data_IF_540975150301
#
_entry.id   IF_540975150301
#
_cell.length_a   1.000
_cell.length_b   1.000
_cell.length_c   1.000
_cell.angle_alpha   90.00
_cell.angle_beta   90.00
_cell.angle_gamma   90.00
#
_symmetry.space_group_name_H-M   'P 1'
#
loop_
_entity.id
_entity.type
_entity.pdbx_description
1 polymer ?
#
# COMPACT_ATOMS: atom_id res chain seq x y z
N UNK A 1 -80.85 35.24 -9.69
CA UNK A 1 -79.41 35.05 -9.63
C UNK A 1 -78.66 34.35 -10.93
N UNK A 2 -77.51 34.59 -10.46
CA UNK A 2 -76.72 34.93 -11.64
C UNK A 2 -75.62 33.62 -11.08
N UNK A 3 -76.00 32.21 -11.88
CA UNK A 3 -75.11 31.18 -11.54
C UNK A 3 -73.77 31.61 -11.84
N UNK A 4 -72.48 31.81 -11.01
CA UNK A 4 -71.07 31.54 -11.03
C UNK A 4 -70.79 30.44 -11.65
N UNK A 5 -70.03 29.90 -12.62
CA UNK A 5 -69.82 29.14 -13.44
C UNK A 5 -68.49 29.55 -13.81
N UNK A 6 -67.62 28.63 -13.62
CA UNK A 6 -66.15 28.96 -14.39
C UNK A 6 -65.92 27.66 -15.50
N UNK A 7 -64.90 28.10 -16.41
CA UNK A 7 -64.83 26.78 -17.36
C UNK A 7 -63.25 26.51 -17.30
N UNK A 8 -63.49 25.27 -17.82
CA UNK A 8 -61.83 24.45 -17.42
C UNK A 8 -60.81 25.04 -17.87
N UNK A 9 -60.44 25.61 -18.90
CA UNK A 9 -59.64 27.15 -19.18
C UNK A 9 -59.06 27.76 -17.79
N UNK A 10 -59.89 28.47 -17.45
CA UNK A 10 -60.11 29.24 -16.48
C UNK A 10 -59.57 28.81 -15.12
N UNK A 11 -60.26 27.73 -14.91
CA UNK A 11 -59.91 26.99 -14.02
C UNK A 11 -58.16 26.20 -13.54
N UNK A 12 -58.07 25.89 -14.89
CA UNK A 12 -56.50 25.06 -15.47
C UNK A 12 -55.32 26.67 -14.97
N UNK A 13 -56.17 27.48 -15.82
CA UNK A 13 -54.72 29.01 -15.62
C UNK A 13 -55.02 29.33 -14.24
N UNK A 14 -55.72 29.34 -13.62
CA UNK A 14 -55.93 29.48 -11.54
C UNK A 14 -55.14 28.46 -10.75
N UNK A 15 -55.19 27.33 -11.28
CA UNK A 15 -54.54 25.93 -10.70
C UNK A 15 -53.08 26.10 -11.34
N UNK A 16 -52.55 26.69 -12.26
CA UNK A 16 -51.14 26.96 -12.74
C UNK A 16 -51.47 25.36 -13.53
N UNK A 17 -52.01 24.73 -13.73
CA UNK A 17 -52.00 23.45 -14.80
C UNK A 17 -52.53 23.53 -16.26
N UNK A 18 -52.70 22.33 -17.45
CA UNK A 18 -53.32 22.45 -18.01
C UNK A 18 -54.75 22.06 -18.30
N UNK A 19 -55.74 22.20 -19.39
CA UNK A 19 -56.89 21.93 -19.34
C UNK A 19 -56.98 20.03 -19.38
N UNK A 20 -56.38 19.45 -20.21
CA UNK A 20 -56.21 18.36 -20.22
C UNK A 20 -56.11 17.57 -18.76
N UNK A 21 -55.17 17.79 -17.42
CA UNK A 21 -55.28 17.23 -16.51
C UNK A 21 -57.05 17.91 -15.63
N UNK A 22 -56.65 18.94 -15.73
CA UNK A 22 -58.72 19.22 -15.25
C UNK A 22 -59.02 18.50 -15.59
N UNK A 23 -59.37 18.09 -17.24
CA UNK A 23 -60.36 17.38 -18.15
C UNK A 23 -60.50 16.14 -17.29
N UNK A 24 -59.14 15.16 -16.94
CA UNK A 24 -58.72 13.68 -16.35
C UNK A 24 -59.34 13.47 -14.86
N UNK A 25 -59.18 15.07 -14.30
CA UNK A 25 -59.57 14.71 -12.74
C UNK A 25 -61.38 14.45 -13.47
N UNK A 26 -62.04 15.60 -13.67
CA UNK A 26 -63.15 15.50 -14.09
C UNK A 26 -63.57 14.41 -14.56
N UNK A 27 -63.15 13.55 -15.69
CA UNK A 27 -63.51 12.63 -16.06
C UNK A 27 -62.97 10.94 -15.07
N UNK A 28 -62.33 10.83 -14.04
CA UNK A 28 -61.87 9.73 -13.50
C UNK A 28 -62.73 9.97 -11.61
N UNK A 29 -63.10 11.09 -11.73
CA UNK A 29 -64.12 11.32 -10.39
C UNK A 29 -65.37 11.71 -10.57
N UNK A 30 -65.74 11.34 -11.73
CA UNK A 30 -67.07 11.57 -12.37
C UNK A 30 -67.80 12.97 -11.81
N UNK A 31 -67.12 13.94 -12.12
CA UNK A 31 -68.03 15.59 -11.51
C UNK A 31 -68.68 16.39 -12.49
N UNK A 32 -69.72 16.55 -11.99
CA UNK A 32 -70.89 17.12 -13.27
C UNK A 32 -70.29 18.28 -13.72
N UNK A 33 -70.57 18.40 -15.12
CA UNK A 33 -70.24 19.58 -15.82
C UNK A 33 -71.83 19.91 -16.90
N UNK A 34 -71.63 21.28 -17.19
CA UNK A 34 -72.46 21.69 -18.13
C UNK A 34 -72.35 22.05 -19.29
N UNK A 35 -72.58 22.18 -20.48
CA UNK A 35 -72.34 22.48 -21.77
C UNK A 35 -72.61 23.73 -21.85
N UNK A 36 -72.32 25.32 -22.29
CA UNK A 36 -72.84 26.48 -22.61
C UNK A 36 -71.96 26.90 -24.09
N UNK A 37 -73.27 26.36 -25.07
CA UNK A 37 -72.81 27.11 -26.55
C UNK A 37 -71.59 25.98 -26.70
N UNK A 38 -70.19 26.36 -27.04
CA UNK A 38 -69.31 25.33 -27.67
C UNK A 38 -68.35 25.38 -26.33
N UNK A 39 -68.55 25.68 -24.82
CA UNK A 39 -67.56 25.47 -24.05
C UNK A 39 -67.97 24.55 -22.54
N UNK A 40 -67.04 23.95 -22.26
CA UNK A 40 -68.16 23.10 -20.63
C UNK A 40 -67.55 23.86 -19.52
N UNK A 41 -68.20 24.45 -18.75
CA UNK A 41 -68.55 24.75 -17.58
C UNK A 41 -68.94 24.10 -16.21
N UNK A 42 -68.18 25.08 -15.18
CA UNK A 42 -68.29 24.19 -13.92
C UNK A 42 -68.99 24.66 -12.84
N UNK A 43 -69.65 24.20 -12.36
CA UNK A 43 -70.50 24.81 -11.10
C UNK A 43 -69.56 24.64 -10.14
N UNK A 44 -69.55 25.59 -9.04
CA UNK A 44 -69.01 25.70 -8.17
C UNK A 44 -67.92 24.63 -7.15
N UNK A 45 -69.38 23.65 -6.96
CA UNK A 45 -68.97 22.24 -6.22
C UNK A 45 -68.38 22.24 -6.76
N UNK A 46 -68.42 21.54 -8.22
CA UNK A 46 -67.35 21.10 -9.21
C UNK A 46 -66.34 21.35 -9.00
N UNK A 47 -66.20 23.01 -9.07
CA UNK A 47 -64.17 23.69 -9.19
C UNK A 47 -64.17 23.35 -7.48
N UNK A 48 -64.55 23.21 -6.57
CA UNK A 48 -64.31 22.77 -5.08
C UNK A 48 -63.43 21.56 -5.36
N UNK A 49 -64.61 20.27 -5.78
CA UNK A 49 -63.91 19.55 -5.49
C UNK A 49 -62.49 19.19 -6.51
N UNK A 50 -62.55 19.61 -7.78
CA UNK A 50 -61.20 20.07 -8.25
C UNK A 50 -60.32 20.38 -7.23
N UNK A 51 -60.18 21.71 -6.82
CA UNK A 51 -59.37 22.11 -5.95
C UNK A 51 -59.11 21.09 -4.77
N UNK A 52 -59.65 20.35 -4.25
CA UNK A 52 -59.18 19.48 -3.17
C UNK A 52 -58.87 18.28 -3.88
N UNK A 53 -59.13 17.77 -4.90
CA UNK A 53 -58.23 16.50 -6.02
C UNK A 53 -56.73 16.84 -6.02
N UNK A 54 -56.55 17.94 -6.59
CA UNK A 54 -55.21 18.50 -6.90
C UNK A 54 -54.27 19.24 -5.88
N UNK A 55 -54.89 20.05 -4.20
CA UNK A 55 -54.56 19.91 -3.41
C UNK A 55 -53.73 18.38 -2.47
N UNK A 56 -54.88 17.48 -2.44
CA UNK A 56 -54.14 15.90 -2.17
C UNK A 56 -53.32 15.37 -2.77
N UNK A 57 -53.22 15.81 -4.41
CA UNK A 57 -52.17 14.77 -5.25
C UNK A 57 -51.04 15.47 -4.74
N UNK A 58 -50.44 17.00 -4.55
CA UNK A 58 -49.70 17.56 -4.04
C UNK A 58 -48.89 17.33 -2.81
N UNK A 59 -50.10 16.90 -2.18
CA UNK A 59 -49.18 16.28 -1.05
C UNK A 59 -49.13 15.03 -0.90
N UNK A 60 -49.63 14.36 -1.67
CA UNK A 60 -48.67 12.63 -1.44
C UNK A 60 -47.78 12.73 -2.80
N UNK A 61 -47.30 13.43 -3.53
CA UNK A 61 -46.63 13.40 -4.46
C UNK A 61 -45.43 14.34 -3.68
N UNK A 62 -45.13 15.24 -2.28
CA UNK A 62 -44.52 15.59 -1.62
C UNK A 62 -43.58 14.47 -0.66
N UNK A 63 -44.57 14.24 -0.35
CA UNK A 63 -44.62 12.53 0.61
C UNK A 63 -43.38 12.01 0.24
N UNK A 64 -44.27 11.62 -0.94
CA UNK A 64 -43.28 10.21 -1.60
C UNK A 64 -41.87 11.04 -2.43
N UNK A 65 -41.67 11.96 -2.48
CA UNK A 65 -40.07 12.56 -2.69
C UNK A 65 -39.40 12.92 -0.94
N UNK A 66 -39.97 13.46 -0.51
CA UNK A 66 -39.30 13.27 1.36
C UNK A 66 -38.73 11.91 1.77
N UNK A 67 -40.12 10.89 1.38
CA UNK A 67 -39.59 9.88 2.06
C UNK A 67 -38.36 8.80 0.65
N UNK A 68 -38.02 9.23 -0.18
CA UNK A 68 -37.04 8.92 -1.28
C UNK A 68 -35.94 9.40 -0.83
N UNK A 69 -35.81 10.90 -0.59
CA UNK A 69 -34.80 11.69 -0.54
C UNK A 69 -34.12 10.83 0.92
N UNK A 70 -34.98 10.57 1.88
CA UNK A 70 -34.61 10.06 3.50
C UNK A 70 -34.22 8.53 3.18
N UNK A 71 -34.60 7.73 2.04
CA UNK A 71 -34.21 6.47 1.92
C UNK A 71 -32.84 6.61 1.43
N UNK A 72 -32.83 7.55 -0.11
CA UNK A 72 -31.31 7.84 -0.27
C UNK A 72 -30.42 7.71 0.46
N UNK A 73 -30.56 8.88 1.21
CA UNK A 73 -29.55 9.41 2.44
C UNK A 73 -28.80 8.47 3.31
N UNK A 74 -30.37 7.49 3.72
CA UNK A 74 -30.10 6.35 4.76
C UNK A 74 -29.14 5.27 3.89
N UNK A 75 -29.01 4.83 2.65
CA UNK A 75 -28.35 3.64 2.06
C UNK A 75 -26.82 4.39 1.67
N UNK A 76 -26.97 5.90 1.52
CA UNK A 76 -25.68 6.57 1.36
C UNK A 76 -24.52 6.52 2.78
N UNK A 77 -25.35 6.91 3.63
CA UNK A 77 -24.87 6.68 5.23
C UNK A 77 -24.64 5.35 5.76
N UNK A 78 -25.13 4.17 5.12
CA UNK A 78 -25.13 3.01 5.66
C UNK A 78 -23.70 2.68 4.54
N UNK A 79 -23.58 2.48 3.27
CA UNK A 79 -21.87 2.79 2.70
C UNK A 79 -20.99 2.99 3.19
N UNK A 80 -21.10 4.87 3.39
CA UNK A 80 -20.05 5.25 3.91
C UNK A 80 -19.54 4.82 5.26
N UNK A 81 -20.71 4.18 6.08
CA UNK A 81 -19.80 3.78 7.48
C UNK A 81 -19.16 2.46 7.26
N UNK A 82 -19.88 1.39 6.23
CA UNK A 82 -19.15 0.21 5.77
C UNK A 82 -17.83 0.31 5.39
N UNK A 83 -17.83 1.02 4.37
CA UNK A 83 -16.61 1.78 3.88
C UNK A 83 -15.05 2.09 4.80
N UNK A 84 -15.89 2.96 5.58
CA UNK A 84 -14.78 3.18 7.18
C UNK A 84 -14.79 2.26 7.98
N UNK A 85 -15.16 1.55 8.14
CA UNK A 85 -14.88 -0.21 9.20
C UNK A 85 -14.41 -1.08 8.06
N UNK A 86 -14.40 -1.21 6.81
CA UNK A 86 -13.09 -1.50 5.85
C UNK A 86 -12.00 -1.06 6.24
N UNK A 87 -11.87 0.36 5.90
CA UNK A 87 -10.47 1.39 5.62
C UNK A 87 -9.99 0.73 7.43
N UNK A 88 -10.56 0.93 8.29
CA UNK A 88 -10.22 0.88 9.18
C UNK A 88 -9.87 -1.12 9.68
N UNK A 89 -10.22 -1.93 9.33
CA UNK A 89 -9.90 -3.45 9.41
C UNK A 89 -8.34 -3.38 8.65
N UNK A 90 -7.77 -2.66 7.75
CA UNK A 90 -7.07 -2.72 6.71
C UNK A 90 -6.12 -2.05 7.47
N UNK A 91 -6.37 -1.10 7.94
CA UNK A 91 -5.26 -0.39 9.07
C UNK A 91 -4.68 -0.78 9.97
N UNK A 92 -5.63 -1.49 10.90
CA UNK A 92 -5.60 -2.77 12.06
C UNK A 92 -4.20 -3.57 11.86
N UNK A 93 -4.77 -4.60 10.52
CA UNK A 93 -3.96 -5.43 9.94
C UNK A 93 -2.94 -5.12 9.48
N UNK A 94 -2.59 -3.99 8.83
CA UNK A 94 -1.18 -3.40 8.61
C UNK A 94 -0.28 -3.01 9.59
N UNK A 95 -1.13 -2.30 10.72
CA UNK A 95 -0.49 -2.19 12.15
C UNK A 95 -0.01 -3.69 12.31
N UNK A 96 -1.03 -4.52 12.77
CA UNK A 96 -0.55 -5.72 13.04
C UNK A 96 0.48 -6.61 12.60
N UNK A 97 0.67 -6.79 11.17
CA UNK A 97 2.13 -7.17 10.42
C UNK A 97 2.98 -6.03 11.07
N UNK A 98 2.88 -4.63 10.55
CA UNK A 98 4.19 -4.13 11.17
C UNK A 98 4.88 -4.25 12.71
N UNK A 99 3.79 -4.10 13.59
CA UNK A 99 4.21 -4.83 14.60
C UNK A 99 5.11 -6.44 15.05
N UNK A 100 4.57 -7.16 14.13
CA UNK A 100 4.78 -8.56 14.40
C UNK A 100 6.32 -8.28 13.52
N UNK A 101 6.82 -7.26 12.65
CA UNK A 101 8.16 -7.53 11.63
C UNK A 101 8.78 -6.38 12.59
N UNK A 102 8.51 -5.51 13.37
CA UNK A 102 9.25 -5.02 14.57
C UNK A 102 9.67 -5.87 15.52
N UNK A 103 9.01 -6.49 16.10
CA UNK A 103 9.55 -7.76 17.00
C UNK A 103 10.42 -8.58 16.81
N UNK A 104 10.34 -9.28 15.41
CA UNK A 104 10.92 -9.93 14.44
C UNK A 104 12.22 -9.00 14.64
N UNK A 105 12.53 -7.57 13.89
CA UNK A 105 13.81 -7.24 13.77
C UNK A 105 14.53 -6.82 15.46
N UNK A 106 13.69 -6.56 16.29
CA UNK A 106 14.58 -6.41 17.82
C UNK A 106 14.78 -8.04 18.09
N UNK A 107 14.38 -9.14 18.21
CA UNK A 107 15.03 -10.07 18.16
C UNK A 107 16.44 -10.75 17.45
N UNK A 108 16.12 -10.14 16.06
CA UNK A 108 17.57 -10.07 15.71
C UNK A 108 18.33 -9.74 16.06
N UNK A 109 18.37 -7.98 16.42
CA UNK A 109 19.45 -7.29 16.96
C UNK A 109 19.68 -7.15 18.16
N UNK A 110 18.75 -8.09 19.15
CA UNK A 110 19.28 -8.38 20.43
C UNK A 110 20.39 -9.81 19.87
N UNK A 111 19.95 -11.00 19.10
CA UNK A 111 20.84 -11.98 18.87
C UNK A 111 22.23 -11.76 18.06
N UNK A 112 22.63 -10.53 17.75
CA UNK A 112 23.61 -9.86 17.14
C UNK A 112 24.37 -9.25 17.87
N UNK A 113 23.98 -8.51 19.23
CA UNK A 113 24.21 -7.88 20.01
C UNK A 113 24.89 -9.10 20.55
N UNK A 114 24.22 -10.12 21.37
CA UNK A 114 24.41 -11.18 22.60
C UNK A 114 26.24 -11.55 21.48
N UNK A 115 25.99 -12.00 20.04
CA UNK A 115 26.81 -12.32 19.38
C UNK A 115 28.23 -11.66 19.51
N UNK A 116 28.13 -10.50 18.93
CA UNK A 116 29.05 -9.02 19.17
C UNK A 116 29.99 -9.29 20.76
N UNK A 117 29.01 -9.31 21.50
CA UNK A 117 29.79 -9.38 23.26
C UNK A 117 30.16 -10.21 23.05
N UNK A 118 29.80 -11.78 22.41
CA UNK A 118 30.79 -13.06 22.57
C UNK A 118 32.15 -12.99 21.74
N UNK A 119 31.83 -12.37 20.87
CA UNK A 119 32.97 -12.30 20.13
C UNK A 119 34.34 -11.50 20.88
N UNK A 120 33.36 -10.02 21.59
CA UNK A 120 34.27 -9.18 22.33
C UNK A 120 35.59 -9.91 23.79
N UNK A 121 34.52 -10.32 23.44
CA UNK A 121 35.01 -11.66 25.41
C UNK A 121 35.91 -12.53 25.00
N UNK A 122 35.98 -13.30 23.80
CA UNK A 122 36.87 -13.81 22.78
C UNK A 122 38.10 -13.26 22.76
N UNK A 123 37.79 -12.36 22.03
CA UNK A 123 39.24 -11.38 21.73
C UNK A 123 39.85 -10.96 23.11
N UNK A 124 39.24 -10.73 24.00
CA UNK A 124 39.66 -10.57 25.22
C UNK A 124 40.68 -11.89 26.09
N UNK A 125 40.39 -12.91 25.67
CA UNK A 125 40.50 -13.90 26.15
C UNK A 125 42.13 -14.25 25.24
N UNK A 126 42.04 -14.06 23.89
CA UNK A 126 43.03 -14.16 23.05
C UNK A 126 44.11 -13.75 23.20
N UNK A 127 43.49 -12.26 23.48
CA UNK A 127 44.88 -11.46 23.69
C UNK A 127 45.66 -11.67 24.91
N UNK A 128 44.63 -11.98 26.05
CA UNK A 128 45.58 -12.31 27.10
C UNK A 128 46.17 -13.67 27.06
N UNK A 129 46.01 -14.64 26.34
CA UNK A 129 46.44 -15.57 26.53
C UNK A 129 47.51 -15.28 25.56
N UNK A 130 48.19 -15.11 24.78
CA UNK A 130 48.63 -14.00 23.46
C UNK A 130 50.03 -13.34 24.40
N UNK A 131 49.63 -12.57 25.07
CA UNK A 131 50.28 -12.16 26.12
C UNK A 131 51.27 -12.72 27.28
N UNK A 132 50.41 -13.83 27.54
CA UNK A 132 51.14 -14.98 28.44
C UNK A 132 51.84 -16.11 27.87
N UNK A 133 51.89 -16.17 26.70
CA UNK A 133 53.01 -16.85 25.76
C UNK A 133 54.07 -15.84 25.20
N UNK A 134 53.59 -14.43 25.36
CA UNK A 134 55.15 -13.73 25.24
C UNK A 134 55.56 -13.55 26.12
N UNK A 135 55.11 -13.47 27.41
CA UNK A 135 55.84 -13.14 28.43
C UNK A 135 56.37 -14.41 28.68
N UNK A 136 56.35 -15.43 28.69
CA UNK A 136 56.89 -17.44 28.97
C UNK A 136 58.32 -17.46 27.89
N UNK A 137 57.65 -16.91 26.72
CA UNK A 137 58.85 -17.06 25.07
C UNK A 137 60.24 -16.33 26.08
N UNK A 138 59.58 -14.99 26.54
CA UNK A 138 61.01 -14.28 27.21
C UNK A 138 61.45 -14.41 28.61
N UNK A 139 61.13 -15.42 29.26
CA UNK A 139 61.32 -15.77 30.31
C UNK A 139 62.16 -16.93 29.65
N UNK A 140 61.85 -17.81 29.63
CA UNK A 140 62.11 -18.80 28.46
C UNK A 140 63.93 -18.90 27.90
N UNK A 141 63.94 -17.25 26.83
CA UNK A 141 65.13 -17.20 26.23
C UNK A 141 66.07 -16.20 27.35
N UNK A 142 65.25 -16.02 28.19
CA UNK A 142 66.37 -15.42 29.56
C UNK A 142 67.22 -16.45 30.51
N UNK A 143 66.50 -17.52 30.58
CA UNK A 143 66.99 -18.69 30.96
C UNK A 143 67.94 -19.58 30.34
N UNK A 144 67.16 -19.45 28.80
CA UNK A 144 68.39 -19.93 28.19
C UNK A 144 69.34 -19.30 27.54
N UNK A 145 70.72 -19.52 28.73
CA UNK A 145 71.51 -18.42 28.51
C UNK A 145 72.32 -18.92 26.74
N UNK A 146 73.35 -18.24 26.48
CA UNK A 146 74.11 -17.88 24.91
C UNK A 146 74.82 -18.74 24.63
N UNK A 147 74.26 -19.79 24.21
CA UNK A 147 75.08 -20.68 23.29
C UNK A 147 74.80 -21.22 21.70
N UNK A 148 73.96 -20.43 21.10
CA UNK A 148 73.15 -20.47 19.72
C UNK A 148 73.15 -19.61 18.80
N UNK A 149 74.74 -18.99 19.08
CA UNK A 149 75.02 -17.78 17.88
C UNK A 149 75.39 -18.25 16.82
N UNK A 150 75.49 -20.00 16.60
CA UNK A 150 75.88 -20.95 15.25
C UNK A 150 74.79 -21.39 15.02
N UNK A 151 73.84 -21.68 15.36
CA UNK A 151 72.65 -22.14 14.40
C UNK A 151 71.84 -21.61 14.39
N UNK A 152 71.48 -20.17 14.52
CA UNK A 152 70.93 -19.35 13.32
C UNK A 152 70.98 -18.94 12.51
N UNK A 153 72.41 -18.50 12.12
CA UNK A 153 72.64 -18.32 10.88
C UNK A 153 72.63 -19.23 9.57
N UNK A 154 72.55 -20.93 10.21
CA UNK A 154 72.61 -21.69 9.05
C UNK A 154 71.45 -21.88 8.50
N UNK A 155 70.46 -21.60 9.25
CA UNK A 155 69.21 -21.86 8.87
C UNK A 155 68.57 -20.70 8.12
N UNK A 156 69.16 -19.40 8.77
CA UNK A 156 68.85 -18.08 7.44
C UNK A 156 68.95 -17.71 6.34
N UNK A 157 70.70 -18.70 6.11
CA UNK A 157 71.05 -18.67 4.87
C UNK A 157 69.83 -19.71 3.98
N UNK A 158 70.14 -20.73 4.57
CA UNK A 158 69.25 -22.06 3.83
C UNK A 158 67.49 -21.14 3.71
N UNK A 159 67.03 -20.55 4.47
CA UNK A 159 65.72 -20.15 3.87
C UNK A 159 65.71 -18.82 3.15
N UNK A 160 67.18 -18.18 2.92
CA UNK A 160 67.46 -17.32 1.95
C UNK A 160 68.04 -17.86 0.49
N UNK A 161 68.59 -19.23 0.44
CA UNK A 161 68.83 -19.93 -0.93
C UNK A 161 67.44 -20.35 -1.11
N UNK A 162 66.51 -21.05 -0.55
CA UNK A 162 65.19 -21.60 -0.93
C UNK A 162 64.50 -20.57 -1.67
N UNK A 163 64.56 -19.13 -0.82
CA UNK A 163 63.61 -17.87 -1.58
C UNK A 163 64.35 -17.96 -2.85
N UNK A 164 65.36 -17.73 -2.75
CA UNK A 164 65.77 -17.40 -4.08
C UNK A 164 65.45 -18.51 -5.32
N UNK A 165 65.82 -19.76 -5.03
CA UNK A 165 65.46 -20.89 -6.12
C UNK A 165 63.86 -20.80 -6.44
N UNK A 166 62.92 -20.59 -5.33
CA UNK A 166 61.36 -20.14 -5.85
C UNK A 166 61.36 -19.10 -6.63
N UNK A 167 61.91 -17.87 -6.38
CA UNK A 167 61.70 -16.80 -7.58
C UNK A 167 61.99 -16.91 -8.90
N UNK A 168 63.58 -17.80 -9.39
CA UNK A 168 63.64 -18.56 -10.33
C UNK A 168 62.92 -18.89 -10.93
N UNK A 169 62.45 -19.97 -9.74
CA UNK A 169 61.22 -20.98 -10.50
C UNK A 169 60.05 -20.37 -11.46
N UNK A 170 59.74 -18.78 -10.42
CA UNK A 170 58.48 -18.42 -10.89
C UNK A 170 58.32 -17.93 -12.08
N UNK A 171 59.60 -16.96 -12.20
CA UNK A 171 60.26 -17.09 -13.70
C UNK A 171 60.25 -17.61 -14.52
N UNK A 172 60.69 -18.24 -14.51
CA UNK A 172 60.77 -19.37 -15.68
C UNK A 172 59.47 -19.93 -16.06
N UNK A 173 58.18 -19.99 -14.87
CA UNK A 173 56.56 -20.72 -15.07
C UNK A 173 56.51 -19.42 -15.89
N UNK A 174 56.51 -18.20 -15.43
CA UNK A 174 55.62 -16.65 -15.83
C UNK A 174 56.45 -16.42 -17.87
N UNK A 175 57.69 -16.94 -18.33
CA UNK A 175 58.39 -16.88 -19.40
C UNK A 175 57.23 -18.06 -20.13
N UNK A 176 57.42 -19.28 -19.81
CA UNK A 176 56.33 -20.52 -20.69
C UNK A 176 55.25 -19.79 -20.94
N UNK A 177 54.22 -19.02 -19.79
CA UNK A 177 52.68 -18.56 -20.14
C UNK A 177 52.94 -17.61 -21.15
N UNK A 178 54.00 -16.62 -21.10
CA UNK A 178 54.30 -15.68 -22.56
C UNK A 178 54.06 -16.61 -23.59
N UNK A 179 55.26 -17.39 -23.46
CA UNK A 179 55.27 -17.82 -25.15
C UNK A 179 54.09 -19.00 -25.11
N UNK A 180 53.21 -19.65 -24.53
CA UNK A 180 52.06 -20.49 -24.57
C UNK A 180 50.95 -19.38 -25.29
N UNK A 181 50.71 -17.77 -24.67
CA UNK A 181 50.15 -16.97 -25.04
C UNK A 181 50.00 -16.36 -26.00
N UNK A 182 51.71 -16.18 -26.41
CA UNK A 182 52.09 -15.64 -28.06
C UNK A 182 52.03 -17.08 -28.89
N UNK A 183 51.88 -18.51 -28.85
CA UNK A 183 51.89 -19.05 -29.73
C UNK A 183 50.42 -19.89 -29.92
N UNK A 184 49.52 -19.85 -28.52
CA UNK A 184 48.30 -20.10 -28.91
C UNK A 184 47.33 -19.07 -29.71
N UNK A 185 47.82 -17.55 -29.44
CA UNK A 185 47.23 -16.13 -30.17
C UNK A 185 47.89 -16.30 -32.17
N UNK A 186 48.88 -17.55 -31.87
CA UNK A 186 49.15 -17.32 -33.82
C UNK A 186 48.02 -18.61 -34.21
N UNK A 187 48.03 -19.41 -33.17
CA UNK A 187 47.17 -20.80 -33.73
C UNK A 187 45.82 -20.30 -33.86
N UNK A 188 45.09 -19.15 -32.96
CA UNK A 188 43.47 -19.18 -33.61
C UNK A 188 44.18 -17.81 -34.55
N UNK A 189 44.92 -17.17 -35.01
CA UNK A 189 44.56 -16.20 -36.20
C UNK A 189 44.97 -17.60 -37.64
N UNK A 190 45.04 -18.73 -37.39
CA UNK A 190 45.74 -19.69 -39.05
C UNK A 190 44.09 -20.74 -39.09
N UNK A 191 43.58 -20.24 -37.98
CA UNK A 191 42.29 -21.15 -38.24
C UNK A 191 40.95 -20.08 -38.66
N UNK A 192 41.22 -18.53 -38.72
CA UNK A 192 39.95 -17.55 -39.29
C UNK A 192 40.18 -17.26 -40.76
#
# INVERSE_FOLDING_TARGET
MSKNVKTIKELADELGTNKTRISRIINKNSIPTQKIKNKIVLEDNSVSLIRQYFKNETQQQNETQQQNETQQQNETQQQNEKQQQNEKQQQNETVSILRTELDKAHSHIEKLSNLLDQQQRLALQDKKLLEEYKSEINELKSLKMPQEDKKENQSQEEVQTIKKQMEALNDKIKGQEQLNNQVSKKWYQFWK
#
